data_IF_320737583943
#
_entry.id   IF_320737583943
#
_cell.length_a   1.000
_cell.length_b   1.000
_cell.length_c   1.000
_cell.angle_alpha   90.00
_cell.angle_beta   90.00
_cell.angle_gamma   90.00
#
_symmetry.space_group_name_H-M   'P 1'
#
loop_
_entity.id
_entity.type
_entity.pdbx_description
1 polymer ?
#
# COMPACT_ATOMS: atom_id res chain seq x y z
N UNK A 1 20.91 16.90 34.25
CA UNK A 1 20.27 17.27 33.00
C UNK A 1 18.99 16.69 33.16
N UNK A 2 17.84 17.22 32.98
CA UNK A 2 16.63 17.00 33.15
C UNK A 2 15.73 15.42 31.86
N UNK A 3 17.33 15.26 31.04
CA UNK A 3 16.69 14.25 30.17
C UNK A 3 17.63 12.88 30.89
N UNK A 4 18.47 12.84 31.31
CA UNK A 4 18.47 10.99 31.78
C UNK A 4 17.37 10.93 32.30
N UNK A 5 17.24 9.36 31.68
CA UNK A 5 16.64 8.59 32.36
C UNK A 5 15.03 8.53 31.80
N UNK A 6 15.18 9.26 30.83
CA UNK A 6 13.75 9.44 29.62
C UNK A 6 13.83 8.95 28.63
N UNK A 7 13.59 8.56 27.56
CA UNK A 7 12.98 7.67 26.49
C UNK A 7 12.60 9.55 25.12
N UNK A 8 13.25 9.50 24.22
CA UNK A 8 13.12 10.28 22.72
C UNK A 8 12.35 8.89 21.57
N UNK A 9 11.29 8.84 21.91
CA UNK A 9 10.89 8.08 20.22
C UNK A 9 10.92 9.18 19.15
N UNK A 10 11.16 8.81 17.67
CA UNK A 10 11.13 9.42 16.63
C UNK A 10 10.34 8.78 15.32
N UNK A 11 9.44 9.19 15.10
CA UNK A 11 8.50 8.41 14.25
C UNK A 11 8.42 9.13 12.80
N UNK A 12 9.50 9.72 12.53
CA UNK A 12 9.80 10.53 11.14
C UNK A 12 9.77 9.19 9.96
N UNK A 13 10.20 9.88 8.99
CA UNK A 13 10.00 8.46 7.47
C UNK A 13 11.52 8.58 7.12
N UNK A 14 12.27 9.38 7.86
CA UNK A 14 13.76 9.22 7.50
C UNK A 14 14.44 9.27 8.66
N UNK A 15 15.48 8.47 9.06
CA UNK A 15 16.18 8.11 10.40
C UNK A 15 17.48 8.94 10.85
N UNK A 16 18.12 8.76 10.03
CA UNK A 16 19.60 9.45 10.15
C UNK A 16 19.60 10.67 10.88
N UNK A 17 19.01 11.73 10.18
CA UNK A 17 18.86 13.14 10.53
C UNK A 17 18.47 13.25 11.96
N UNK A 18 17.07 12.69 11.80
CA UNK A 18 16.57 12.92 13.10
C UNK A 18 17.14 11.92 14.49
N UNK A 19 17.47 11.20 14.50
CA UNK A 19 17.71 10.17 15.35
C UNK A 19 19.52 10.39 15.47
N UNK A 20 20.40 11.46 15.02
CA UNK A 20 21.20 11.67 15.36
C UNK A 20 20.98 13.37 16.16
N UNK A 21 20.47 14.47 15.82
CA UNK A 21 19.99 15.19 16.51
C UNK A 21 19.34 14.86 17.75
N UNK A 22 19.12 13.87 17.95
CA UNK A 22 18.17 13.63 19.20
C UNK A 22 19.34 12.80 20.43
N UNK A 23 19.88 11.94 19.53
CA UNK A 23 21.44 11.95 20.58
C UNK A 23 22.39 12.51 20.97
N UNK A 24 22.20 13.99 20.35
CA UNK A 24 22.93 15.11 21.01
C UNK A 24 21.97 15.19 22.39
N UNK A 25 21.21 14.64 23.07
CA UNK A 25 20.86 14.81 24.37
C UNK A 25 21.42 13.49 25.41
N UNK A 26 21.27 13.68 26.59
CA UNK A 26 21.35 12.39 27.23
C UNK A 26 20.53 11.96 27.78
N UNK A 27 18.94 11.75 26.98
CA UNK A 27 17.91 10.63 26.82
C UNK A 27 18.52 9.45 25.65
N UNK A 28 17.84 8.33 26.51
CA UNK A 28 17.54 7.31 25.53
C UNK A 28 17.11 7.51 24.49
N UNK A 29 17.33 6.47 22.92
CA UNK A 29 17.03 6.96 21.49
C UNK A 29 16.53 5.84 20.92
N UNK A 30 15.31 6.07 20.40
CA UNK A 30 14.90 4.83 19.65
C UNK A 30 13.68 5.86 18.37
N UNK A 31 14.41 5.52 17.20
CA UNK A 31 13.67 5.29 15.78
C UNK A 31 12.71 4.53 15.87
N UNK A 32 11.38 4.96 15.53
CA UNK A 32 10.33 3.89 14.54
C UNK A 32 9.80 5.03 13.18
N UNK A 33 9.74 3.61 12.67
CA UNK A 33 9.03 3.87 11.42
C UNK A 33 8.05 3.14 10.92
N UNK A 34 6.90 3.08 11.33
CA UNK A 34 5.78 2.72 10.21
C UNK A 34 5.57 2.20 9.13
N UNK A 35 5.89 1.36 8.54
CA UNK A 35 5.68 1.10 7.04
C UNK A 35 4.48 1.59 6.68
N UNK A 36 3.35 2.42 7.10
CA UNK A 36 1.98 2.71 6.83
C UNK A 36 1.71 4.10 7.30
N UNK A 37 0.65 4.66 6.40
CA UNK A 37 0.41 6.02 6.86
C UNK A 37 -0.70 5.55 8.31
N UNK A 38 -1.03 6.71 9.14
CA UNK A 38 -1.74 6.15 10.25
C UNK A 38 -2.64 5.21 9.89
N UNK A 39 -2.87 4.17 10.49
CA UNK A 39 -3.97 3.24 10.52
C UNK A 39 -4.91 3.70 11.04
N UNK A 40 -5.95 2.67 11.00
CA UNK A 40 -7.73 3.21 11.65
C UNK A 40 -7.48 1.93 12.36
N UNK A 41 -7.09 1.24 12.49
CA UNK A 41 -6.97 0.36 13.69
C UNK A 41 -6.17 0.25 14.58
N UNK A 42 -6.34 0.36 15.78
CA UNK A 42 -5.20 0.31 16.66
C UNK A 42 -3.87 -0.18 16.83
N UNK A 43 -3.57 -1.34 16.03
CA UNK A 43 -2.24 -2.13 15.48
C UNK A 43 -1.81 -1.64 14.33
N UNK A 44 -0.79 -2.36 13.96
CA UNK A 44 0.22 -2.31 12.88
C UNK A 44 -0.14 -3.82 12.11
N UNK A 45 -0.77 -4.91 12.65
CA UNK A 45 -0.91 -6.13 12.54
C UNK A 45 -0.72 -6.22 10.75
N UNK A 46 0.24 -7.37 10.54
CA UNK A 46 0.50 -7.71 9.31
C UNK A 46 1.32 -6.32 8.64
N UNK A 47 1.62 -5.18 9.26
CA UNK A 47 2.42 -4.45 8.57
C UNK A 47 4.21 -3.83 9.37
N UNK A 48 4.59 -3.65 8.21
CA UNK A 48 5.96 -3.59 8.62
C UNK A 48 6.27 -2.07 9.79
N UNK A 49 7.14 -2.38 10.77
CA UNK A 49 8.35 -1.44 11.60
C UNK A 49 8.95 -1.62 12.01
N UNK A 50 9.79 -0.52 10.96
CA UNK A 50 11.39 -0.35 11.42
C UNK A 50 11.67 0.38 12.74
N UNK A 51 12.48 -0.55 13.30
CA UNK A 51 13.15 -0.16 15.01
C UNK A 51 14.77 0.38 14.89
N UNK A 52 15.24 1.73 14.85
CA UNK A 52 15.96 1.96 15.14
C UNK A 52 16.45 2.34 16.70
N UNK A 53 17.36 1.11 17.13
CA UNK A 53 17.61 1.49 18.59
C UNK A 53 19.11 2.19 18.33
N UNK A 54 19.34 3.11 18.40
CA UNK A 54 20.53 4.24 18.37
C UNK A 54 21.05 4.41 20.22
N UNK A 55 20.20 4.59 21.00
CA UNK A 55 21.10 4.61 22.26
C UNK A 55 20.08 4.11 23.21
N UNK A 56 19.63 2.72 23.53
CA UNK A 56 18.93 1.80 24.85
C UNK A 56 19.19 1.05 25.74
N UNK A 57 18.89 1.18 26.89
CA UNK A 57 19.35 0.68 27.71
C UNK A 57 18.42 0.51 29.01
N UNK A 58 17.98 1.33 29.74
CA UNK A 58 16.83 1.17 31.01
C UNK A 58 15.36 1.29 30.29
N UNK A 59 14.77 1.87 28.90
CA UNK A 59 13.77 1.62 28.46
C UNK A 59 13.26 0.16 27.41
N UNK A 60 14.58 -0.78 27.11
CA UNK A 60 14.25 -1.75 26.46
C UNK A 60 13.29 -2.79 26.76
N UNK A 61 12.71 -3.17 27.81
CA UNK A 61 11.66 -3.88 28.35
C UNK A 61 10.17 -2.97 27.72
N UNK A 62 9.87 -2.00 27.77
CA UNK A 62 8.98 -1.15 27.36
C UNK A 62 8.69 -0.81 25.81
N UNK A 63 10.17 -0.85 25.29
CA UNK A 63 10.22 -1.02 23.74
C UNK A 63 9.61 -2.37 23.14
N UNK A 64 10.30 -3.02 24.00
CA UNK A 64 9.42 -4.57 23.66
C UNK A 64 8.01 -4.71 23.64
N UNK A 65 7.69 -4.35 24.90
CA UNK A 65 6.42 -4.07 25.10
C UNK A 65 5.62 -3.10 24.36
N UNK A 66 5.79 -2.01 23.26
CA UNK A 66 5.36 -1.78 22.74
C UNK A 66 5.39 -2.52 21.38
N UNK A 67 6.37 -2.55 20.78
CA UNK A 67 6.45 -3.38 19.72
C UNK A 67 5.50 -4.85 19.79
N UNK A 68 5.24 -5.19 20.67
CA UNK A 68 4.18 -6.44 20.98
C UNK A 68 2.87 -5.98 20.87
N UNK A 69 2.62 -4.77 21.85
CA UNK A 69 1.30 -4.09 21.67
C UNK A 69 0.62 -3.91 19.99
N UNK A 70 1.84 -3.48 19.50
CA UNK A 70 1.30 -3.12 17.88
C UNK A 70 0.86 -3.91 16.85
N UNK A 71 1.72 -5.33 17.39
CA UNK A 71 1.99 -6.48 16.60
C UNK A 71 2.46 -6.64 15.13
N UNK A 72 3.27 -5.36 15.17
CA UNK A 72 3.89 -5.11 13.99
C UNK A 72 5.10 -5.97 13.69
N UNK A 73 5.06 -6.37 12.39
CA UNK A 73 6.40 -7.14 12.01
C UNK A 73 7.41 -5.96 12.21
N UNK A 74 8.46 -6.29 13.11
CA UNK A 74 9.21 -5.25 13.19
C UNK A 74 10.60 -5.99 12.78
N UNK A 75 11.21 -5.01 12.24
CA UNK A 75 12.36 -5.03 11.68
C UNK A 75 13.83 -4.08 11.98
N UNK A 76 14.94 -4.55 12.67
CA UNK A 76 15.37 -4.09 13.20
C UNK A 76 16.78 -3.38 12.47
N UNK A 77 17.22 -2.03 12.36
CA UNK A 77 18.00 -1.30 11.37
C UNK A 77 18.69 -0.56 11.55
N UNK A 78 20.08 -0.07 11.85
CA UNK A 78 20.54 1.44 12.05
C UNK A 78 20.07 2.23 10.99
N UNK A 79 19.95 3.86 11.57
CA UNK A 79 19.25 4.91 11.20
C UNK A 79 19.92 4.87 9.40
N UNK A 80 20.84 4.59 9.40
CA UNK A 80 21.66 5.03 8.08
C UNK A 80 21.20 3.73 6.80
N UNK A 81 21.48 2.29 7.83
CA UNK A 81 20.62 1.30 6.92
C UNK A 81 19.59 1.62 6.16
N UNK A 82 18.43 2.20 7.14
CA UNK A 82 17.08 2.65 7.10
C UNK A 82 17.24 2.86 6.09
N UNK A 83 17.49 4.62 5.83
CA UNK A 83 17.75 5.22 4.97
C UNK A 83 18.21 4.93 3.53
N UNK A 84 19.08 4.17 3.46
CA UNK A 84 19.76 3.31 2.11
C UNK A 84 18.34 3.28 1.55
N UNK A 85 18.07 1.73 2.56
CA UNK A 85 16.54 1.06 2.04
C UNK A 85 15.83 1.43 1.71
N UNK A 86 15.12 2.91 2.32
CA UNK A 86 13.94 3.27 2.36
C UNK A 86 14.21 4.74 0.54
N UNK A 87 15.38 5.04 0.31
CA UNK A 87 15.74 5.24 -0.77
C UNK A 87 15.12 4.89 -2.11
N UNK A 88 15.09 3.58 -1.85
CA UNK A 88 14.75 2.80 -3.16
C UNK A 88 12.78 2.03 -2.35
N UNK A 89 12.79 1.59 -1.03
CA UNK A 89 11.31 1.16 -0.97
C UNK A 89 10.32 2.06 -1.42
N UNK A 90 10.65 3.27 -1.08
CA UNK A 90 9.80 4.81 -0.44
C UNK A 90 10.03 5.99 -1.36
N UNK A 91 10.94 6.22 -1.44
CA UNK A 91 11.47 7.69 -2.04
C UNK A 91 11.26 7.31 -3.58
N UNK A 92 12.09 6.34 -3.98
CA UNK A 92 11.95 5.78 -5.60
C UNK A 92 10.43 5.82 -5.87
N UNK A 93 9.82 4.73 -5.46
CA UNK A 93 8.17 5.04 -5.85
C UNK A 93 7.87 6.05 -5.68
N UNK A 94 7.55 6.93 -4.86
CA UNK A 94 7.13 8.21 -4.91
C UNK A 94 7.48 8.88 -5.74
N UNK A 95 8.87 9.00 -6.33
CA UNK A 95 9.26 9.45 -7.46
C UNK A 95 8.59 9.32 -8.71
N UNK A 96 8.56 8.06 -8.88
CA UNK A 96 8.23 7.47 -10.26
C UNK A 96 6.40 7.76 -10.31
N UNK A 97 6.09 7.93 -9.16
CA UNK A 97 4.46 8.15 -9.70
C UNK A 97 4.32 9.82 -9.86
N UNK A 98 5.38 10.20 -9.10
CA UNK A 98 5.34 11.99 -9.10
C UNK A 98 5.50 12.11 -10.62
N UNK A 99 6.77 11.65 -10.73
CA UNK A 99 7.13 11.85 -12.16
C UNK A 99 6.30 11.12 -13.64
N UNK A 100 5.63 10.00 -13.32
CA UNK A 100 4.09 9.57 -13.92
C UNK A 100 3.06 10.75 -13.74
N UNK A 101 2.67 11.27 -12.68
CA UNK A 101 1.86 12.62 -13.06
C UNK A 101 1.51 13.34 -13.25
N UNK A 102 3.28 13.99 -13.47
CA UNK A 102 3.59 14.82 -14.28
C UNK A 102 3.46 14.60 -15.67
N UNK A 103 3.93 13.63 -16.19
CA UNK A 103 3.57 13.09 -17.89
C UNK A 103 1.92 12.78 -17.90
N UNK A 104 1.09 12.30 -17.23
CA UNK A 104 -0.38 12.39 -17.27
C UNK A 104 -0.90 13.86 -17.78
N UNK A 105 -0.48 14.89 -16.22
CA UNK A 105 -0.80 16.07 -16.46
C UNK A 105 -0.59 16.14 -18.32
N UNK A 106 0.57 16.28 -18.52
CA UNK A 106 1.35 17.21 -20.00
C UNK A 106 0.37 16.57 -21.16
N UNK A 107 0.31 15.70 -21.26
CA UNK A 107 -0.84 15.14 -21.76
C UNK A 107 -2.12 14.97 -22.19
N UNK A 108 -2.78 15.83 -20.54
CA UNK A 108 -4.15 16.22 -20.40
C UNK A 108 -4.94 17.17 -21.64
N UNK A 109 -4.38 17.93 -21.99
CA UNK A 109 -4.56 18.92 -23.67
C UNK A 109 -5.09 18.06 -24.78
N UNK A 110 -4.24 16.84 -24.74
CA UNK A 110 -4.62 16.19 -26.19
C UNK A 110 -5.32 14.83 -25.59
N UNK A 111 -5.31 14.39 -25.09
CA UNK A 111 -6.06 12.72 -24.26
C UNK A 111 -7.44 12.90 -23.40
N UNK A 112 -7.33 14.07 -22.76
CA UNK A 112 -8.33 13.83 -21.51
C UNK A 112 -7.53 13.91 -20.30
N UNK A 113 -8.62 14.42 -19.68
CA UNK A 113 -8.24 13.83 -17.86
C UNK A 113 -8.09 12.30 -17.97
N UNK A 114 -7.85 11.99 -16.32
CA UNK A 114 -7.22 10.47 -15.80
C UNK A 114 -8.95 9.94 -16.19
N UNK A 115 -10.15 10.27 -16.43
CA UNK A 115 -11.75 9.61 -16.21
C UNK A 115 -11.53 9.41 -17.97
N UNK A 116 -11.26 10.42 -18.80
CA UNK A 116 -11.19 9.88 -19.89
C UNK A 116 -10.13 8.49 -20.42
N UNK A 117 -9.15 8.31 -19.48
CA UNK A 117 -8.31 7.13 -19.44
C UNK A 117 -8.60 6.01 -19.24
N UNK A 118 -9.50 5.89 -18.25
CA UNK A 118 -9.79 5.01 -17.02
C UNK A 118 -10.48 3.78 -18.25
N UNK A 119 -11.00 4.37 -19.05
CA UNK A 119 -11.67 3.05 -19.58
C UNK A 119 -10.58 1.81 -20.56
N UNK A 120 -9.19 2.55 -20.78
CA UNK A 120 -8.31 2.13 -21.76
C UNK A 120 -7.47 1.14 -20.45
N UNK A 121 -7.53 1.05 -19.08
CA UNK A 121 -6.70 0.66 -17.81
C UNK A 121 -6.58 -0.66 -17.81
N UNK A 122 -5.55 -1.19 -17.33
CA UNK A 122 -4.76 -2.60 -17.35
C UNK A 122 -5.10 -2.00 -15.41
N UNK A 123 -4.98 -3.57 -14.53
CA UNK A 123 -4.85 -3.65 -12.89
C UNK A 123 -3.57 -2.80 -13.03
N UNK A 124 -2.56 -2.80 -13.64
CA UNK A 124 -1.01 -2.07 -13.36
C UNK A 124 -1.50 -0.66 -12.99
N UNK A 125 -2.14 -0.27 -14.10
CA UNK A 125 -2.64 1.56 -14.26
C UNK A 125 -3.70 1.86 -13.43
N UNK A 126 -4.13 0.82 -12.67
CA UNK A 126 -5.61 1.77 -11.94
C UNK A 126 -4.63 1.24 -10.38
N UNK A 127 -3.93 0.27 -10.08
CA UNK A 127 -2.92 0.67 -8.81
C UNK A 127 -2.52 2.00 -9.10
N UNK A 128 -1.35 2.26 -10.07
CA UNK A 128 -0.51 3.41 -10.29
C UNK A 128 -1.48 4.82 -10.17
N UNK A 129 -2.80 4.90 -10.35
CA UNK A 129 -3.17 5.52 -10.49
C UNK A 129 -3.86 5.67 -8.81
N UNK A 130 -3.78 4.73 -8.25
CA UNK A 130 -4.59 4.78 -7.31
C UNK A 130 -3.68 5.48 -6.33
N UNK A 131 -2.19 4.91 -6.72
CA UNK A 131 -1.09 5.40 -6.11
C UNK A 131 -0.46 7.18 -5.93
N UNK A 132 -0.77 7.29 -7.15
CA UNK A 132 -0.60 9.33 -7.23
C UNK A 132 -1.69 9.55 -7.16
N UNK A 133 -2.87 9.13 -6.71
CA UNK A 133 -4.18 9.89 -6.11
C UNK A 133 -3.83 9.71 -4.59
N UNK A 134 -3.43 8.78 -3.64
CA UNK A 134 -2.54 8.77 -2.46
C UNK A 134 -2.10 9.52 -2.30
N UNK A 135 -0.88 9.93 -3.29
CA UNK A 135 0.42 10.87 -2.59
C UNK A 135 -0.09 12.40 -2.72
N UNK A 136 -1.03 12.51 -4.09
CA UNK A 136 -1.34 13.83 -4.06
C UNK A 136 -2.08 14.14 -3.16
N UNK A 137 -3.05 13.13 -2.23
CA UNK A 137 -4.19 14.04 -1.15
C UNK A 137 -3.84 13.90 0.09
N UNK A 138 -2.51 13.33 0.59
CA UNK A 138 -1.75 13.41 2.01
C UNK A 138 -1.13 14.75 1.98
N UNK A 139 -0.43 14.89 3.31
CA UNK A 139 0.25 15.62 3.11
C UNK A 139 1.51 16.00 2.31
N UNK A 140 1.52 17.30 1.61
CA UNK A 140 3.32 17.45 1.12
C UNK A 140 4.33 17.27 1.74
N UNK A 141 4.06 18.13 2.84
CA UNK A 141 5.49 17.84 4.08
C UNK A 141 5.76 16.56 4.16
N UNK A 142 5.10 15.60 3.93
CA UNK A 142 5.80 14.23 4.51
C UNK A 142 6.37 13.93 3.02
N UNK A 143 6.01 14.08 1.85
CA UNK A 143 6.49 13.96 0.36
C UNK A 143 8.24 14.57 0.54
N UNK A 144 7.52 15.81 0.77
CA UNK A 144 9.04 16.65 0.56
C UNK A 144 10.17 16.11 1.62
N UNK A 145 9.83 15.90 2.69
CA UNK A 145 10.83 15.48 3.82
C UNK A 145 11.26 13.71 3.51
N UNK A 146 10.54 12.92 2.96
CA UNK A 146 11.26 12.27 2.32
C UNK A 146 12.49 12.38 1.53
N UNK A 147 11.71 12.71 -0.41
CA UNK A 147 12.41 13.22 -1.32
C UNK A 147 14.18 14.11 -0.84
N UNK A 148 13.68 14.92 0.25
CA UNK A 148 14.84 16.26 0.44
C UNK A 148 15.91 15.79 1.77
N UNK A 149 14.96 14.76 2.60
CA UNK A 149 15.17 14.60 3.76
C UNK A 149 16.38 13.25 4.21
N UNK A 150 16.19 12.08 3.15
CA UNK A 150 16.73 11.24 3.08
C UNK A 150 17.93 11.59 1.96
N UNK A 151 19.36 11.66 2.53
CA UNK A 151 20.54 12.05 1.19
C UNK A 151 20.47 11.04 0.33
N UNK A 152 20.23 10.03 0.61
CA UNK A 152 20.56 8.41 -0.52
C UNK A 152 19.90 8.63 -1.94
N UNK A 153 18.38 9.80 -1.59
CA UNK A 153 17.74 9.91 -2.80
C UNK A 153 18.19 10.33 -3.83
N UNK A 154 18.79 11.86 -4.02
CA UNK A 154 19.73 11.92 -4.81
C UNK A 154 20.72 10.70 -5.87
N UNK A 155 21.19 10.70 -5.48
CA UNK A 155 22.36 9.16 -6.32
C UNK A 155 21.45 8.25 -6.39
N UNK A 156 20.29 7.69 -5.90
CA UNK A 156 19.01 6.79 -6.08
C UNK A 156 18.41 7.26 -7.34
N UNK A 157 17.92 8.40 -7.64
CA UNK A 157 16.94 9.33 -8.70
C UNK A 157 18.15 9.54 -10.05
N UNK A 158 19.74 9.59 -10.20
CA UNK A 158 20.46 9.35 -10.80
C UNK A 158 20.28 8.14 -11.79
N UNK A 159 20.49 7.04 -11.13
CA UNK A 159 20.18 5.85 -11.54
C UNK A 159 18.80 5.52 -11.85
N UNK A 160 17.95 5.99 -11.39
CA UNK A 160 16.73 5.65 -12.28
C UNK A 160 16.50 6.56 -13.19
N UNK A 161 17.05 7.58 -13.65
CA UNK A 161 16.83 8.44 -14.46
C UNK A 161 17.89 8.02 -15.81
N UNK A 162 19.17 7.73 -15.37
CA UNK A 162 19.68 6.50 -16.08
C UNK A 162 19.47 5.07 -17.18
N UNK A 163 18.57 4.87 -16.24
CA UNK A 163 17.37 3.66 -16.98
C UNK A 163 16.79 4.19 -17.65
N UNK A 164 15.72 4.80 -17.09
CA UNK A 164 14.64 5.39 -17.95
C UNK A 164 15.64 5.98 -19.69
N UNK A 165 16.38 6.89 -19.51
CA UNK A 165 17.26 7.56 -20.61
C UNK A 165 17.97 6.70 -21.66
N UNK A 166 18.45 5.04 -20.92
CA UNK A 166 18.72 4.03 -21.83
C UNK A 166 17.70 3.63 -22.73
N UNK A 167 16.44 3.24 -22.01
CA UNK A 167 15.06 3.08 -22.40
C UNK A 167 14.67 3.81 -23.54
N UNK A 168 14.86 4.71 -23.17
CA UNK A 168 14.45 6.21 -24.45
C UNK A 168 15.21 5.88 -25.72
N UNK A 169 16.81 5.42 -25.20
CA UNK A 169 17.17 5.83 -26.66
C UNK A 169 17.35 4.60 -27.52
N UNK A 170 17.08 3.56 -26.80
CA UNK A 170 16.88 2.13 -27.62
C UNK A 170 15.55 2.42 -28.29
N UNK A 171 14.32 2.86 -27.39
CA UNK A 171 13.00 2.80 -28.00
C UNK A 171 13.46 3.92 -29.36
N UNK A 172 14.12 5.05 -29.36
CA UNK A 172 14.19 5.38 -30.29
C UNK A 172 15.18 5.31 -31.48
N UNK A 173 16.21 4.21 -31.18
CA UNK A 173 16.94 3.90 -32.45
C UNK A 173 16.09 2.85 -32.74
N UNK A 174 15.34 1.81 -32.15
CA UNK A 174 14.11 0.87 -32.70
C UNK A 174 15.04 -0.20 -33.76
N UNK A 175 15.78 -0.07 -34.19
CA UNK A 175 16.86 -0.99 -34.77
C UNK A 175 16.80 -2.53 -33.95
N UNK A 176 17.60 -4.01 -34.72
CA UNK A 176 17.65 -5.09 -33.94
C UNK A 176 18.62 -5.20 -33.16
N UNK A 177 19.74 -4.13 -33.40
CA UNK A 177 20.35 -3.87 -32.22
C UNK A 177 19.72 -3.51 -30.98
N UNK A 178 19.42 -2.26 -31.14
CA UNK A 178 18.68 -1.79 -29.86
C UNK A 178 17.33 -2.57 -29.50
N UNK A 179 16.78 -2.96 -30.36
CA UNK A 179 15.95 -4.13 -29.51
C UNK A 179 16.25 -5.48 -28.51
N UNK A 180 18.00 -6.24 -29.42
CA UNK A 180 18.71 -6.92 -28.93
C UNK A 180 19.12 -6.30 -27.34
N UNK A 181 19.60 -5.24 -27.40
CA UNK A 181 20.09 -4.31 -26.04
C UNK A 181 18.95 -4.94 -24.77
N UNK A 182 17.65 -4.10 -25.62
CA UNK A 182 16.71 -3.95 -24.36
C UNK A 182 16.26 -5.45 -23.68
N UNK A 183 16.04 -6.51 -24.53
CA UNK A 183 15.94 -7.93 -24.10
C UNK A 183 16.95 -8.44 -23.51
N UNK A 184 18.19 -7.88 -23.65
CA UNK A 184 19.33 -8.53 -22.21
C UNK A 184 19.41 -7.61 -20.96
N UNK A 185 19.36 -6.02 -21.41
CA UNK A 185 19.75 -5.65 -20.28
C UNK A 185 18.46 -5.33 -19.25
N UNK A 186 17.57 -5.08 -20.09
CA UNK A 186 16.52 -4.57 -19.24
C UNK A 186 15.27 -5.39 -18.74
N UNK A 187 15.35 -7.08 -19.66
CA UNK A 187 14.66 -7.67 -19.32
C UNK A 187 15.66 -9.17 -18.39
N UNK A 188 16.36 -9.91 -19.54
CA UNK A 188 17.41 -10.80 -18.78
C UNK A 188 18.12 -11.03 -17.60
N UNK A 189 19.16 -9.62 -17.89
CA UNK A 189 19.74 -9.56 -16.38
C UNK A 189 19.17 -8.73 -15.37
N UNK A 190 17.99 -8.42 -15.75
CA UNK A 190 16.81 -8.12 -14.56
C UNK A 190 16.38 -9.12 -13.52
N UNK A 191 15.67 -10.36 -14.77
CA UNK A 191 15.26 -11.40 -14.05
C UNK A 191 16.15 -11.99 -14.00
N UNK A 192 17.18 -12.43 -14.16
CA UNK A 192 18.49 -13.16 -13.17
C UNK A 192 18.88 -12.42 -12.29
N UNK A 193 18.85 -11.03 -11.65
CA UNK A 193 19.06 -10.30 -10.74
C UNK A 193 18.08 -10.72 -9.40
N UNK A 194 16.59 -10.54 -9.94
CA UNK A 194 15.53 -10.58 -9.24
C UNK A 194 15.55 -12.40 -8.73
N UNK A 195 16.10 -13.51 -10.05
CA UNK A 195 15.74 -14.71 -9.54
C UNK A 195 14.40 -15.52 -9.58
N UNK A 196 14.50 -16.51 -10.57
CA UNK A 196 13.02 -17.15 -10.79
C UNK A 196 12.26 -17.05 -9.98
N UNK A 197 12.12 -17.80 -8.50
CA UNK A 197 11.64 -17.74 -7.07
C UNK A 197 10.49 -16.46 -6.96
N UNK A 198 11.45 -15.38 -6.70
CA UNK A 198 10.94 -14.09 -6.82
C UNK A 198 10.30 -13.50 -8.02
N UNK A 199 9.98 -13.58 -8.95
CA UNK A 199 9.61 -13.58 -9.33
C UNK A 199 7.91 -14.54 -9.72
N UNK A 200 8.17 -15.66 -9.44
CA UNK A 200 6.74 -16.27 -9.79
C UNK A 200 5.85 -15.87 -8.70
N UNK A 201 6.44 -15.54 -6.85
CA UNK A 201 5.53 -15.26 -6.36
C UNK A 201 5.43 -14.21 -6.32
N UNK A 202 6.19 -12.77 -6.68
CA UNK A 202 5.52 -11.34 -7.39
C UNK A 202 4.63 -11.81 -8.50
N UNK A 203 4.57 -12.67 -9.54
CA UNK A 203 3.45 -12.66 -10.41
C UNK A 203 2.49 -13.22 -10.08
N UNK A 204 2.58 -14.47 -8.50
CA UNK A 204 1.30 -14.98 -8.53
C UNK A 204 0.61 -13.89 -7.52
N UNK A 205 1.44 -12.50 -6.78
CA UNK A 205 0.61 -11.63 -6.06
C UNK A 205 0.06 -11.05 -6.79
N UNK A 206 1.10 -10.47 -7.98
CA UNK A 206 -0.06 -9.46 -8.62
C UNK A 206 -1.67 -10.24 -9.32
N UNK A 207 -1.19 -11.37 -9.56
CA UNK A 207 -2.79 -11.78 -10.35
C UNK A 207 -3.95 -11.83 -8.86
N UNK A 208 -2.85 -12.14 -8.11
CA UNK A 208 -4.26 -12.14 -6.60
C UNK A 208 -4.93 -10.55 -6.44
N UNK A 209 -3.97 -10.27 -6.74
CA UNK A 209 -4.53 -8.41 -6.75
C UNK A 209 -5.38 -8.01 -7.72
N UNK A 210 -5.44 -8.28 -9.20
CA UNK A 210 -5.95 -8.18 -10.14
C UNK A 210 -7.30 -8.77 -10.11
N UNK A 211 -7.63 -10.21 -9.52
CA UNK A 211 -8.51 -10.90 -9.56
C UNK A 211 -9.19 -9.99 -8.26
N UNK A 212 -8.80 -9.23 -7.01
CA UNK A 212 -9.23 -8.58 -6.04
C UNK A 212 -9.80 -7.17 -6.28
N UNK A 213 -9.22 -6.46 -7.41
CA UNK A 213 -10.22 -5.70 -8.44
C UNK A 213 -10.84 -5.61 -9.35
N UNK A 214 -10.94 -6.66 -9.80
CA UNK A 214 -12.03 -6.84 -10.47
C UNK A 214 -13.17 -7.65 -9.48
N UNK A 215 -13.27 -8.15 -8.95
CA UNK A 215 -14.20 -8.66 -7.50
C UNK A 215 -14.49 -6.94 -7.53
N UNK A 216 -13.79 -5.91 -6.64
CA UNK A 216 -14.15 -4.84 -5.84
C UNK A 216 -14.84 -3.49 -7.00
N UNK A 217 -14.78 -3.84 -8.51
CA UNK A 217 -15.25 -3.03 -9.40
C UNK A 217 -16.61 -3.76 -10.09
N UNK A 218 -16.86 -4.95 -9.63
CA UNK A 218 -17.94 -5.98 -10.09
C UNK A 218 -19.38 -4.90 -9.93
N UNK A 219 -20.26 -5.01 -10.79
CA UNK A 219 -21.78 -4.51 -10.37
C UNK A 219 -22.76 -5.10 -9.71
N UNK A 220 -22.54 -6.75 -9.63
CA UNK A 220 -23.54 -7.37 -9.30
C UNK A 220 -22.80 -7.64 -7.44
N UNK A 221 -22.50 -6.67 -7.03
CA UNK A 221 -22.45 -7.30 -5.59
C UNK A 221 -23.35 -6.18 -4.68
N UNK A 222 -23.32 -6.86 -3.33
CA UNK A 222 -24.06 -5.83 -2.26
C UNK A 222 -23.31 -5.77 -1.18
N UNK A 223 -23.08 -4.43 -0.70
CA UNK A 223 -22.28 -4.42 0.68
C UNK A 223 -23.36 -3.67 1.91
N UNK A 224 -22.56 -4.60 3.13
CA UNK A 224 -23.70 -4.73 4.32
C UNK A 224 -22.80 -4.37 5.52
N UNK A 225 -22.84 -3.38 5.87
CA UNK A 225 -22.38 -3.08 7.33
C UNK A 225 -22.94 -3.97 8.57
N UNK A 226 -21.87 -4.67 9.24
CA UNK A 226 -22.23 -5.24 9.99
C UNK A 226 -21.88 -4.81 12.10
N UNK A 227 -23.05 -4.27 12.34
CA UNK A 227 -23.01 -3.64 13.47
C UNK A 227 -22.30 -4.22 14.45
N UNK A 228 -22.80 -5.75 15.07
CA UNK A 228 -22.51 -6.37 15.78
C UNK A 228 -20.90 -7.68 15.70
N UNK A 229 -19.85 -7.55 15.64
CA UNK A 229 -18.95 -8.58 15.26
C UNK A 229 -19.20 -9.52 16.24
N UNK A 230 -20.00 -10.31 16.55
CA UNK A 230 -19.98 -11.47 17.25
C UNK A 230 -19.82 -12.53 16.62
N UNK A 231 -19.49 -13.84 17.55
CA UNK A 231 -19.44 -15.24 17.08
C UNK A 231 -21.16 -15.76 16.20
N UNK A 232 -20.78 -15.85 15.14
CA UNK A 232 -22.02 -16.44 13.99
C UNK A 232 -22.04 -15.17 13.58
N UNK A 233 -22.48 -13.65 13.17
CA UNK A 233 -22.82 -12.68 12.33
C UNK A 233 -22.93 -13.00 10.95
N UNK A 234 -21.57 -13.33 10.70
CA UNK A 234 -21.52 -13.37 9.57
C UNK A 234 -21.93 -15.00 8.97
N UNK A 235 -22.21 -16.05 9.75
CA UNK A 235 -22.78 -17.07 9.32
C UNK A 235 -24.87 -16.76 9.09
N UNK A 236 -24.70 -16.22 9.92
CA UNK A 236 -26.46 -15.19 10.27
C UNK A 236 -26.89 -14.15 8.58
N UNK A 237 -25.70 -13.66 8.43
CA UNK A 237 -25.79 -12.77 7.38
C UNK A 237 -26.20 -13.41 5.52
N UNK A 238 -24.78 -14.97 5.61
CA UNK A 238 -24.66 -15.57 4.60
C UNK A 238 -25.63 -16.18 4.69
N UNK A 239 -26.27 -16.99 5.57
CA UNK A 239 -27.56 -17.89 5.69
C UNK A 239 -29.10 -16.79 4.92
N UNK A 240 -29.13 -15.93 4.69
CA UNK A 240 -29.99 -15.38 4.24
C UNK A 240 -29.50 -15.44 2.69
N UNK A 241 -29.05 -15.16 1.92
CA UNK A 241 -28.79 -15.76 0.66
C UNK A 241 -28.98 -17.05 0.36
N UNK A 242 -28.32 -17.83 0.91
CA UNK A 242 -28.84 -19.46 1.20
C UNK A 242 -30.19 -19.48 0.87
N UNK A 243 -31.20 -18.84 1.69
CA UNK A 243 -32.54 -18.87 1.52
C UNK A 243 -33.36 -18.32 0.73
N UNK A 244 -32.65 -17.50 -0.24
CA UNK A 244 -32.85 -17.01 -1.89
C UNK A 244 -32.15 -17.85 -2.42
N UNK A 245 -31.50 -18.81 -2.02
CA UNK A 245 -31.23 -19.94 -3.36
C UNK A 245 -29.56 -18.64 -3.97
N UNK A 246 -29.52 -18.44 -3.27
CA UNK A 246 -28.07 -17.00 -4.11
C UNK A 246 -26.93 -17.99 -4.13
N UNK A 247 -26.08 -17.98 -5.14
CA UNK A 247 -24.83 -18.03 -4.98
C UNK A 247 -23.84 -16.98 -4.72
N UNK A 248 -22.63 -16.84 -3.81
CA UNK A 248 -21.74 -15.60 -4.12
C UNK A 248 -20.37 -16.09 -4.50
N UNK A 249 -19.63 -15.10 -5.56
CA UNK A 249 -18.78 -15.12 -6.42
C UNK A 249 -18.15 -14.91 -4.96
N UNK A 250 -17.88 -13.56 -4.32
CA UNK A 250 -16.73 -13.14 -4.03
C UNK A 250 -17.17 -12.73 -2.56
N UNK A 251 -16.41 -12.49 -1.25
CA UNK A 251 -16.94 -11.92 0.04
C UNK A 251 -15.18 -11.12 0.31
N UNK A 252 -15.86 -9.51 0.69
CA UNK A 252 -14.32 -9.36 1.19
C UNK A 252 -14.51 -8.21 2.08
N UNK A 253 -13.90 -8.57 3.46
CA UNK A 253 -14.02 -7.10 4.23
C UNK A 253 -13.34 -6.13 4.29
N UNK A 254 -13.43 -4.93 4.61
CA UNK A 254 -13.20 -4.10 4.26
C UNK A 254 -14.00 -2.34 5.51
N UNK A 255 -12.86 -1.65 5.75
CA UNK A 255 -13.42 -0.38 6.63
C UNK A 255 -13.61 1.04 6.67
N UNK A 256 -14.62 1.20 6.85
CA UNK A 256 -15.09 2.46 6.69
C UNK A 256 -14.02 3.78 6.93
N UNK A 257 -14.01 5.19 6.78
CA UNK A 257 -13.52 6.24 7.45
C UNK A 257 -13.22 6.20 8.93
N UNK A 258 -14.78 5.91 8.96
CA UNK A 258 -15.06 5.73 10.28
C UNK A 258 -15.16 4.45 11.13
N UNK A 259 -14.02 3.72 10.61
CA UNK A 259 -13.65 2.45 11.18
C UNK A 259 -14.61 1.10 11.06
N UNK A 260 -15.94 1.51 10.77
CA UNK A 260 -17.43 -0.11 10.52
C UNK A 260 -16.91 -0.80 9.60
N UNK A 261 -17.16 -2.01 10.12
CA UNK A 261 -16.68 -2.95 9.54
C UNK A 261 -17.86 -3.45 8.24
N UNK A 262 -17.57 -3.53 6.90
CA UNK A 262 -18.37 -3.89 5.88
C UNK A 262 -17.59 -4.68 5.13
N UNK A 263 -19.06 -5.52 4.73
CA UNK A 263 -18.31 -6.76 4.35
C UNK A 263 -19.38 -6.58 2.56
N UNK A 264 -18.64 -6.47 1.52
CA UNK A 264 -18.58 -6.60 -0.07
C UNK A 264 -19.39 -7.44 -0.35
N UNK A 265 -20.18 -8.23 -1.09
CA UNK A 265 -20.86 -9.98 -1.14
C UNK A 265 -21.30 -9.46 -2.95
N UNK A 266 -20.01 -9.55 -3.71
CA UNK A 266 -20.27 -10.60 -5.32
C UNK A 266 -21.26 -11.64 -5.27
N UNK A 267 -21.86 -11.15 -6.87
CA UNK A 267 -23.02 -12.73 -6.61
C UNK A 267 -22.55 -13.47 -8.46
N UNK A 268 -22.42 -14.54 -8.28
CA UNK A 268 -22.29 -15.52 -9.55
C UNK A 268 -22.98 -15.10 -10.44
N UNK A 269 -22.55 -14.71 -12.00
CA UNK A 269 -23.15 -13.93 -13.24
C UNK A 269 -24.28 -14.78 -13.41
N UNK A 270 -25.21 -13.94 -13.64
CA UNK A 270 -26.84 -14.59 -13.72
C UNK A 270 -27.43 -15.21 -12.64
N UNK A 271 -26.82 -14.55 -11.27
CA UNK A 271 -27.96 -14.53 -10.39
C UNK A 271 -28.89 -13.59 -10.56
N UNK A 272 -30.37 -14.47 -9.96
CA UNK A 272 -31.72 -13.42 -9.92
C UNK A 272 -31.85 -12.21 -9.36
N UNK A 273 -31.58 -11.06 -10.06
CA UNK A 273 -31.82 -9.50 -9.72
C UNK A 273 -33.05 -9.63 -8.67
N UNK A 274 -34.28 -10.30 -8.49
CA UNK A 274 -35.14 -10.03 -7.98
C UNK A 274 -34.74 -10.74 -6.65
N UNK A 275 -34.18 -11.85 -6.09
CA UNK A 275 -34.04 -12.48 -5.38
C UNK A 275 -32.82 -11.92 -4.41
N UNK A 276 -31.64 -11.52 -5.22
CA UNK A 276 -31.04 -10.59 -4.61
C UNK A 276 -31.15 -8.87 -3.98
N UNK A 277 -32.70 -8.73 -4.21
CA UNK A 277 -33.30 -7.86 -4.02
C UNK A 277 -33.96 -7.52 -2.60
N UNK A 278 -34.90 -8.98 -2.57
CA UNK A 278 -35.45 -9.69 -1.16
C UNK A 278 -34.13 -10.09 -0.76
N UNK A 279 -33.76 -10.83 -0.43
CA UNK A 279 -32.07 -10.87 0.18
C UNK A 279 -31.82 -9.88 1.01
N UNK A 280 -31.27 -8.22 0.27
CA UNK A 280 -30.91 -7.43 0.97
C UNK A 280 -32.36 -6.96 2.13
N UNK A 281 -33.46 -6.76 1.39
CA UNK A 281 -34.65 -6.38 2.41
C UNK A 281 -34.61 -7.12 3.42
N UNK A 282 -34.29 -8.18 3.28
CA UNK A 282 -34.25 -9.36 4.56
C UNK A 282 -33.00 -8.77 5.61
N UNK A 283 -32.01 -8.73 4.76
CA UNK A 283 -30.51 -8.32 6.24
C UNK A 283 -30.94 -7.26 6.78
N UNK A 284 -31.62 -5.71 6.35
CA UNK A 284 -31.86 -4.86 6.41
C UNK A 284 -33.32 -4.83 8.15
N UNK A 285 -34.38 -5.72 7.26
CA UNK A 285 -35.77 -6.38 7.99
C UNK A 285 -35.35 -7.01 9.49
N UNK A 286 -34.41 -8.05 9.60
CA UNK A 286 -33.52 -8.46 10.49
C UNK A 286 -32.83 -8.34 11.61
N UNK A 287 -31.96 -6.87 11.06
CA UNK A 287 -31.34 -6.18 11.98
C UNK A 287 -30.02 -7.50 12.34
N UNK A 288 -29.60 -7.90 10.84
CA UNK A 288 -28.26 -8.72 11.30
C UNK A 288 -27.20 -7.82 10.52
N UNK A 289 -27.83 -6.99 9.96
CA UNK A 289 -26.70 -6.10 9.04
C UNK A 289 -27.53 -4.65 8.17
N UNK A 290 -26.67 -4.00 7.94
CA UNK A 290 -27.50 -2.86 7.09
C UNK A 290 -26.95 -2.95 5.85
N UNK A 291 -27.82 -2.89 5.11
CA UNK A 291 -27.53 -2.83 3.21
C UNK A 291 -26.89 -1.50 2.95
N UNK A 292 -26.04 -1.03 2.41
CA UNK A 292 -24.93 0.07 1.80
C UNK A 292 -25.10 0.40 0.59
N UNK A 293 -26.24 1.10 0.05
CA UNK A 293 -26.14 1.80 -1.01
C UNK A 293 -24.97 2.12 -1.85
#
# INVERSE_FOLDING_TARGET
SRERGRLWLDVTSVKEAPVQAMLASQAEVVGLHPMTAPPKAPTLKGRVMVVCEARLQHWQAWVDTLCTALQAECVRATPQHHDQMMALVQAMVHATHLAQAGVLRQYQPQLGDLAAMMPYRSASFELDTAIISRILSLNPAIYEDIQFGNPYVAPMLERLVGQLQALQAQVGQGDDRARGAFREQLLSENRSAFGEQALADGNYTFERVGYLLADLTERNALSVHLPEDRPGSLRELLNVFEQHRISLASIHSSRTPGGEVHFRIGFIAGSDPAAITRAAAEVDASGIGRVLG
#
